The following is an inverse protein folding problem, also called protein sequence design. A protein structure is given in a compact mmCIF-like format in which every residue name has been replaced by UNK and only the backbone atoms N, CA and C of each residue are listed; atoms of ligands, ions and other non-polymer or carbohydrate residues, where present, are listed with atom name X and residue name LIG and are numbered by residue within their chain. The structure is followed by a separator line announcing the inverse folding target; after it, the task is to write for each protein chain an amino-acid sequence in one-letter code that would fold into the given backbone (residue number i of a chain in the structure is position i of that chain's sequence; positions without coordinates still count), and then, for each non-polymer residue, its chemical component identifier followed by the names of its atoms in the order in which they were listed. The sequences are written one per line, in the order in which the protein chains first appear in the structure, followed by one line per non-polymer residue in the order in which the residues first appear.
data_IF_045975431731
#
_entry.id   IF_045975431731
#
_cell.length_a   1.000
_cell.length_b   1.000
_cell.length_c   1.000
_cell.angle_alpha   90.00
_cell.angle_beta   90.00
_cell.angle_gamma   90.00
#
_symmetry.space_group_name_H-M   'P 1'
#
loop_
_entity.id
_entity.type
_entity.pdbx_description
1 polymer ?
#
# COMPACT_ATOMS: atom_id res chain seq x y z
N UNK A 1 6.16 -4.13 -29.07
CA UNK A 1 7.30 -4.48 -27.58
C UNK A 1 8.76 -3.91 -26.99
N UNK A 2 8.14 -2.99 -26.40
CA UNK A 2 9.55 -1.98 -25.94
C UNK A 2 10.39 -2.80 -25.55
N UNK A 3 11.81 -3.07 -25.54
CA UNK A 3 12.88 -3.88 -25.21
C UNK A 3 12.95 -3.19 -23.76
N UNK A 4 12.63 -4.01 -22.63
CA UNK A 4 13.30 -3.95 -21.07
C UNK A 4 14.23 -4.68 -20.95
N UNK A 5 15.86 -4.42 -20.39
CA UNK A 5 16.71 -5.16 -19.77
C UNK A 5 16.09 -5.12 -18.64
N UNK A 6 16.50 -6.21 -17.88
CA UNK A 6 16.05 -7.24 -16.72
C UNK A 6 17.47 -7.39 -16.48
N UNK A 7 18.44 -7.55 -16.92
CA UNK A 7 19.69 -7.95 -16.24
C UNK A 7 20.09 -9.71 -16.19
N UNK A 8 21.03 -10.76 -16.60
CA UNK A 8 20.92 -11.68 -16.52
C UNK A 8 20.64 -12.40 -16.08
N UNK A 9 20.39 -12.55 -14.39
CA UNK A 9 19.38 -13.60 -13.93
C UNK A 9 17.95 -13.66 -14.09
N UNK A 10 16.77 -12.63 -14.92
CA UNK A 10 16.06 -12.40 -15.01
C UNK A 10 15.79 -13.19 -16.53
N UNK A 11 16.90 -12.94 -17.35
CA UNK A 11 16.69 -13.13 -18.19
C UNK A 11 17.01 -14.88 -18.80
N UNK A 12 18.03 -15.46 -17.89
CA UNK A 12 18.01 -16.83 -17.78
C UNK A 12 16.58 -17.73 -17.26
N UNK A 13 16.31 -17.32 -16.33
CA UNK A 13 14.40 -17.42 -15.60
C UNK A 13 13.76 -17.29 -17.29
N UNK A 14 13.34 -16.44 -17.43
CA UNK A 14 12.65 -16.20 -18.70
C UNK A 14 13.12 -17.53 -19.95
N UNK A 15 14.11 -17.34 -19.80
CA UNK A 15 15.04 -18.61 -21.23
C UNK A 15 14.64 -19.37 -20.61
N UNK A 16 14.08 -20.15 -19.33
CA UNK A 16 14.39 -22.07 -18.91
C UNK A 16 12.01 -21.79 -18.75
N UNK A 17 11.73 -20.45 -18.34
CA UNK A 17 10.64 -20.98 -18.76
C UNK A 17 9.97 -21.21 -20.32
N UNK A 18 10.54 -20.60 -21.02
CA UNK A 18 10.42 -20.95 -22.36
C UNK A 18 10.69 -22.10 -22.89
N UNK A 19 11.61 -22.60 -22.70
CA UNK A 19 12.63 -23.68 -23.00
C UNK A 19 11.61 -25.13 -22.13
N UNK A 20 10.84 -24.75 -21.18
CA UNK A 20 9.99 -26.08 -20.51
C UNK A 20 8.97 -26.09 -21.56
N UNK A 21 8.29 -24.77 -22.61
CA UNK A 21 7.41 -25.52 -23.07
C UNK A 21 6.11 -24.45 -22.46
N UNK A 22 6.31 -24.45 -21.48
CA UNK A 22 4.78 -23.73 -20.80
C UNK A 22 4.60 -22.17 -21.38
N UNK A 23 5.37 -21.56 -21.84
CA UNK A 23 5.24 -20.56 -22.40
C UNK A 23 6.11 -20.50 -23.94
N UNK A 24 5.05 -19.72 -24.84
CA UNK A 24 5.72 -19.87 -25.87
C UNK A 24 6.72 -18.67 -26.60
N UNK A 25 6.46 -17.54 -25.41
CA UNK A 25 7.38 -16.65 -25.72
C UNK A 25 7.89 -16.03 -24.28
N UNK A 26 9.44 -15.39 -23.99
CA UNK A 26 9.62 -14.12 -23.47
C UNK A 26 8.42 -13.07 -22.88
N UNK A 27 8.14 -12.72 -23.96
CA UNK A 27 7.01 -11.72 -24.18
C UNK A 27 5.51 -12.15 -23.59
N UNK A 28 5.52 -13.76 -23.61
CA UNK A 28 3.93 -14.50 -23.01
C UNK A 28 4.13 -14.33 -21.46
N UNK A 29 5.56 -14.73 -21.15
CA UNK A 29 5.98 -14.89 -19.63
C UNK A 29 6.14 -13.30 -19.31
N UNK A 30 6.72 -12.05 -19.86
CA UNK A 30 6.22 -10.53 -19.39
C UNK A 30 4.86 -10.07 -18.90
N UNK A 31 4.10 -10.71 -20.25
CA UNK A 31 2.72 -10.50 -19.81
C UNK A 31 1.92 -11.12 -18.38
N UNK A 32 2.15 -12.60 -18.31
CA UNK A 32 1.74 -13.30 -16.84
C UNK A 32 2.36 -12.54 -15.51
N UNK A 33 3.79 -12.70 -15.69
CA UNK A 33 4.17 -12.01 -14.19
C UNK A 33 3.77 -10.33 -14.04
N UNK A 34 3.74 -9.56 -15.25
CA UNK A 34 2.97 -8.16 -14.66
C UNK A 34 1.07 -8.58 -14.30
N UNK A 35 0.30 -9.57 -15.03
CA UNK A 35 -1.01 -9.70 -14.87
C UNK A 35 -0.98 -10.05 -13.23
N UNK A 36 -0.42 -10.96 -12.65
CA UNK A 36 -0.04 -11.60 -11.37
C UNK A 36 0.36 -10.07 -10.22
N UNK A 37 1.53 -9.83 -11.05
CA UNK A 37 1.61 -8.50 -10.03
C UNK A 37 0.85 -7.19 -9.87
N UNK A 38 0.29 -7.42 -11.06
CA UNK A 38 -1.09 -6.13 -11.10
C UNK A 38 -2.47 -6.30 -9.97
N UNK A 39 -2.98 -8.61 -10.11
CA UNK A 39 -3.77 -8.83 -9.10
C UNK A 39 -3.28 -8.49 -7.87
N UNK A 40 -1.82 -9.09 -7.63
CA UNK A 40 -1.37 -8.68 -5.95
C UNK A 40 -1.60 -7.37 -5.81
N UNK A 41 -1.32 -6.26 -6.47
CA UNK A 41 -1.70 -4.77 -6.28
C UNK A 41 -2.67 -4.27 -6.11
N UNK A 42 -3.44 -4.66 -6.48
CA UNK A 42 -5.17 -4.96 -6.52
C UNK A 42 -5.49 -5.16 -5.09
N UNK A 43 -5.43 -6.63 -4.86
CA UNK A 43 -5.40 -7.05 -3.49
C UNK A 43 -4.86 -6.47 -2.33
N UNK A 44 -3.62 -5.99 -2.04
CA UNK A 44 -2.71 -5.18 -1.11
C UNK A 44 -3.45 -3.99 -1.04
N UNK A 45 -3.94 -3.36 -2.12
CA UNK A 45 -4.54 -2.15 -1.98
C UNK A 45 -6.02 -2.46 -0.91
N UNK A 46 -6.79 -3.51 -1.63
CA UNK A 46 -7.96 -4.02 -0.75
C UNK A 46 -7.48 -4.56 0.99
N UNK A 47 -6.90 -4.96 1.16
CA UNK A 47 -6.01 -5.44 2.44
C UNK A 47 -5.90 -4.21 3.35
N UNK A 48 -5.22 -3.48 2.56
CA UNK A 48 -4.83 -2.42 3.68
C UNK A 48 -5.98 -1.44 4.00
N UNK A 49 -7.11 -1.13 2.88
CA UNK A 49 -8.06 -0.67 3.26
C UNK A 49 -9.13 -1.41 4.23
N UNK A 50 -9.16 -2.18 4.36
CA UNK A 50 -10.07 -3.42 5.32
C UNK A 50 -9.36 -3.25 6.74
N UNK A 51 -8.07 -3.37 6.33
CA UNK A 51 -7.04 -2.94 7.82
C UNK A 51 -7.32 -1.66 8.41
N UNK A 52 -7.10 -0.24 7.75
CA UNK A 52 -7.79 0.67 8.28
C UNK A 52 -9.14 1.04 8.54
N UNK A 53 -10.09 0.67 8.68
CA UNK A 53 -11.29 0.52 8.47
C UNK A 53 -11.17 -0.66 9.42
N UNK A 54 -10.93 -1.77 9.69
CA UNK A 54 -10.90 -1.97 11.53
C UNK A 54 -10.01 -1.26 12.05
N UNK A 55 -8.81 -0.86 12.13
CA UNK A 55 -8.20 0.05 13.30
C UNK A 55 -9.48 0.90 13.69
N UNK A 56 -10.23 1.79 12.64
CA UNK A 56 -11.13 2.78 12.88
C UNK A 56 -12.70 2.24 14.31
N UNK A 57 -12.93 1.14 13.27
CA UNK A 57 -13.34 -0.08 13.89
C UNK A 57 -13.55 -0.13 15.66
N UNK A 58 -11.71 -0.55 15.89
CA UNK A 58 -11.19 -0.33 16.77
C UNK A 58 -11.00 0.69 18.09
N UNK A 59 -11.07 1.91 17.36
CA UNK A 59 -10.43 2.91 18.08
C UNK A 59 -12.10 3.49 18.51
N UNK A 60 -13.31 3.25 17.77
CA UNK A 60 -14.84 3.67 18.45
C UNK A 60 -15.05 2.54 19.82
N UNK A 61 -14.65 1.00 19.37
CA UNK A 61 -15.35 -0.06 20.39
C UNK A 61 -13.91 0.79 21.44
N UNK A 62 -13.02 0.86 21.55
CA UNK A 62 -12.06 1.69 22.33
C UNK A 62 -12.40 2.97 22.81
N UNK A 63 -13.12 3.85 22.72
CA UNK A 63 -14.19 4.91 22.66
C UNK A 63 -12.76 6.31 22.17
N UNK A 64 -12.09 6.13 21.89
CA UNK A 64 -10.38 7.11 21.15
C UNK A 64 -11.46 7.61 20.23
N UNK A 65 -12.56 7.96 20.51
CA UNK A 65 -13.69 9.07 19.30
C UNK A 65 -13.60 10.31 20.11
N UNK A 66 -13.56 11.47 18.82
CA UNK A 66 -14.02 12.47 19.71
C UNK A 66 -15.44 13.15 18.55
N UNK A 67 -16.62 13.56 19.92
CA UNK A 67 -17.53 14.23 19.49
C UNK A 67 -17.37 15.33 17.95
N UNK A 68 -18.07 14.98 16.95
CA UNK A 68 -18.23 16.05 15.86
C UNK A 68 -18.82 17.00 15.61
N UNK A 69 -18.78 17.91 16.49
CA UNK A 69 -19.68 19.42 16.98
C UNK A 69 -18.80 20.72 16.81
N UNK A 70 -19.92 21.66 17.21
CA UNK A 70 -19.55 22.82 16.68
C UNK A 70 -18.41 23.44 16.54
N UNK A 71 -17.97 22.61 17.94
CA UNK A 71 -16.58 23.51 18.55
C UNK A 71 -15.12 22.52 17.91
N UNK A 72 -15.24 21.62 17.35
CA UNK A 72 -15.10 20.39 16.61
C UNK A 72 -13.48 20.91 16.19
N UNK A 73 -13.23 21.64 15.12
CA UNK A 73 -12.01 22.09 14.57
C UNK A 73 -11.45 23.36 15.57
N UNK A 74 -11.95 24.03 16.59
CA UNK A 74 -11.14 24.75 17.98
C UNK A 74 -10.88 23.46 18.72
N UNK A 75 -11.14 22.47 18.99
CA UNK A 75 -10.61 21.57 20.12
C UNK A 75 -9.17 20.63 19.38
N UNK A 76 -9.58 20.54 18.11
CA UNK A 76 -8.20 20.11 17.13
C UNK A 76 -7.08 21.33 16.79
N UNK A 77 -7.32 22.89 16.58
CA UNK A 77 -6.45 23.76 16.96
C UNK A 77 -5.69 23.45 18.15
N UNK A 78 -6.87 23.63 19.09
CA UNK A 78 -6.29 23.85 20.57
C UNK A 78 -4.67 22.63 21.15
N UNK A 79 -5.37 21.35 20.49
CA UNK A 79 -4.56 19.98 20.75
C UNK A 79 -3.38 20.00 19.64
N UNK A 80 -3.37 20.27 18.68
CA UNK A 80 -2.34 20.49 18.07
C UNK A 80 -0.99 21.48 18.60
N UNK A 81 -1.72 22.45 18.80
CA UNK A 81 -0.63 23.62 19.30
C UNK A 81 0.09 23.11 20.78
N UNK A 82 -0.76 22.39 21.50
CA UNK A 82 -0.49 21.77 22.42
C UNK A 82 0.53 20.80 22.33
N UNK A 83 0.41 19.78 21.43
CA UNK A 83 1.14 18.63 20.57
C UNK A 83 2.36 19.36 20.26
N UNK A 84 2.33 20.39 19.59
CA UNK A 84 4.07 21.10 19.12
C UNK A 84 4.56 21.56 20.35
N UNK A 85 4.52 22.20 21.29
CA UNK A 85 4.45 22.64 22.58
C UNK A 85 5.40 21.21 23.38
N UNK A 86 4.90 20.32 23.57
CA UNK A 86 5.09 19.23 23.80
C UNK A 86 5.94 18.32 23.25
N UNK A 87 6.63 18.65 21.90
CA UNK A 87 7.35 18.25 20.85
C UNK A 87 6.76 17.24 20.97
N UNK A 88 5.55 16.74 20.46
CA UNK A 88 4.75 15.57 19.86
C UNK A 88 5.24 15.17 18.50
N UNK A 89 5.64 13.79 17.93
CA UNK A 89 6.47 13.51 16.82
C UNK A 89 5.04 13.13 16.02
N UNK A 90 5.36 13.02 14.86
CA UNK A 90 3.81 13.05 14.17
C UNK A 90 4.35 11.22 13.41
N UNK A 91 3.33 10.24 13.73
CA UNK A 91 3.15 9.25 13.10
C UNK A 91 3.64 8.80 12.00
N UNK A 92 5.04 8.14 11.16
CA UNK A 92 5.14 7.90 10.40
C UNK A 92 3.92 7.36 9.36
N UNK A 93 3.07 6.52 9.72
CA UNK A 93 2.24 5.99 9.13
C UNK A 93 1.13 7.07 8.11
N UNK A 94 1.06 8.33 9.19
CA UNK A 94 0.45 9.49 8.53
C UNK A 94 1.05 10.46 7.92
N UNK A 95 2.38 10.62 7.78
CA UNK A 95 3.01 11.75 6.98
C UNK A 95 2.37 11.07 5.44
N UNK A 96 2.63 12.41 4.57
CA UNK A 96 2.56 12.18 3.43
C UNK A 96 3.56 11.82 2.47
#
# INVERSE_FOLDING_TARGET
MQRVNLGKPYEEFIQKLVQSGYYASASEVLRDALRLKMEQSEMWQGKRLQQLVQEGLDDVEAGKVVPFDENFWDNINARVAENIKNNRSIPDHVRP
#
